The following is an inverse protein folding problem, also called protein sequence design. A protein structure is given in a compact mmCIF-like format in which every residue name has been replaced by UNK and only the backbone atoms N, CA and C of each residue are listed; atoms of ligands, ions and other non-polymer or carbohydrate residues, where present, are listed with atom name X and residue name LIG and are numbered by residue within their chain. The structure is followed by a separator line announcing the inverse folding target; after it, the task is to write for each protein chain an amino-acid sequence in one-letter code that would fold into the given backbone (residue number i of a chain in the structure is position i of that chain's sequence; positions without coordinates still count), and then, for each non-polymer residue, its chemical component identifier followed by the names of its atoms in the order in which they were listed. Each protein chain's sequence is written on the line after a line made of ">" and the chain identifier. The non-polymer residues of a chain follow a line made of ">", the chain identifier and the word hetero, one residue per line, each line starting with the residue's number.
data_IF_397224745778
#
_entry.id   IF_397224745778
#
_cell.length_a   1.000
_cell.length_b   1.000
_cell.length_c   1.000
_cell.angle_alpha   90.00
_cell.angle_beta   90.00
_cell.angle_gamma   90.00
#
_symmetry.space_group_name_H-M   'P 1'
#
loop_
_entity.id
_entity.type
_entity.pdbx_description
1 polymer ?
#
# COMPACT_ATOMS: atom_id res chain seq x y z
N UNK A 1 25.51 3.26 4.61
CA UNK A 1 25.09 4.30 4.27
C UNK A 1 24.31 4.03 2.48
N UNK A 2 22.81 3.71 2.41
CA UNK A 2 22.91 3.41 1.29
C UNK A 2 21.50 4.61 0.73
N UNK A 3 21.18 5.07 -0.63
CA UNK A 3 19.57 5.86 -0.97
C UNK A 3 18.38 5.43 -0.09
N UNK A 4 17.38 6.40 0.00
CA UNK A 4 16.35 5.86 0.28
C UNK A 4 15.57 5.39 -0.44
N UNK A 5 15.56 5.62 -1.93
CA UNK A 5 15.25 4.98 -3.13
C UNK A 5 15.51 3.47 -3.22
N UNK A 6 16.81 3.22 -3.29
CA UNK A 6 17.21 1.67 -3.11
C UNK A 6 16.96 0.69 -1.82
N UNK A 7 16.81 1.41 -0.72
CA UNK A 7 16.45 1.39 0.63
C UNK A 7 14.90 0.68 0.51
N UNK A 8 14.34 1.58 -0.39
CA UNK A 8 12.52 1.05 -0.70
C UNK A 8 12.46 -0.34 -1.43
N UNK A 9 13.17 0.02 -2.93
CA UNK A 9 13.08 -1.49 -3.26
C UNK A 9 13.91 -2.87 -2.75
N UNK A 10 15.23 -2.35 -2.00
CA UNK A 10 15.19 -3.97 -1.45
C UNK A 10 14.05 -4.35 -0.54
N UNK A 11 13.77 -3.12 0.56
CA UNK A 11 12.38 -3.70 1.34
C UNK A 11 11.50 -4.60 0.56
N UNK A 12 10.81 -3.61 -0.57
CA UNK A 12 9.68 -4.36 -1.24
C UNK A 12 9.64 -5.52 -2.25
N UNK A 13 11.18 -5.82 -2.65
CA UNK A 13 11.32 -6.87 -3.54
C UNK A 13 12.17 -8.01 -2.73
N UNK A 14 12.96 -7.41 -2.18
CA UNK A 14 14.32 -8.17 -1.79
C UNK A 14 13.62 -9.17 -0.10
N UNK A 15 13.31 -7.92 0.32
CA UNK A 15 13.36 -8.27 1.87
C UNK A 15 11.91 -9.62 2.19
N UNK A 16 11.86 -10.35 3.22
CA UNK A 16 11.12 -11.24 3.45
C UNK A 16 10.41 -10.47 4.99
N UNK A 17 9.15 -10.63 5.50
CA UNK A 17 8.74 -10.43 6.66
C UNK A 17 9.20 -12.14 7.27
N UNK A 18 9.63 -13.09 7.10
CA UNK A 18 9.94 -14.29 7.60
C UNK A 18 10.57 -15.29 7.22
N UNK A 19 11.63 -15.51 8.02
CA UNK A 19 13.06 -16.47 7.95
C UNK A 19 13.29 -17.86 6.71
N UNK A 20 11.94 -18.29 7.53
CA UNK A 20 11.89 -19.56 6.55
C UNK A 20 11.27 -19.26 4.79
N UNK A 21 10.88 -18.27 4.56
CA UNK A 21 10.83 -17.98 3.19
C UNK A 21 11.88 -17.09 2.55
N UNK A 22 13.02 -16.91 2.85
CA UNK A 22 14.46 -16.96 2.34
C UNK A 22 15.12 -17.85 1.22
N UNK A 23 15.66 -17.39 0.65
CA UNK A 23 16.81 -18.37 0.00
C UNK A 23 18.05 -17.50 0.11
N UNK A 24 19.07 -18.68 1.25
CA UNK A 24 20.03 -18.46 1.77
C UNK A 24 21.10 -17.87 1.43
N UNK A 25 21.02 -17.60 -0.03
CA UNK A 25 22.52 -17.37 -1.02
C UNK A 25 21.79 -16.28 -1.68
N UNK A 26 21.05 -15.62 -1.51
CA UNK A 26 20.72 -14.28 -2.24
C UNK A 26 21.21 -13.50 -1.76
N UNK A 27 21.49 -12.33 -2.80
CA UNK A 27 22.81 -11.28 -2.72
C UNK A 27 22.34 -10.34 -3.47
N UNK A 28 22.20 -9.15 -2.66
CA UNK A 28 21.87 -7.91 -3.63
C UNK A 28 22.74 -6.73 -3.72
N UNK A 29 22.89 -6.37 -4.99
CA UNK A 29 23.92 -5.35 -5.10
C UNK A 29 23.69 -3.94 -5.31
N UNK A 30 24.16 -3.08 -4.48
CA UNK A 30 23.45 -1.46 -4.10
C UNK A 30 24.66 -1.06 -4.38
N UNK A 31 24.94 0.44 -4.54
CA UNK A 31 25.97 1.48 -4.41
C UNK A 31 25.66 1.97 -2.99
N UNK A 32 26.32 2.03 -2.26
CA UNK A 32 26.46 3.47 -1.11
C UNK A 32 26.66 4.36 -2.05
N UNK A 33 26.41 5.76 -0.69
CA UNK A 33 26.34 7.16 -1.07
C UNK A 33 27.48 7.42 -1.50
N UNK A 34 28.93 6.60 -1.25
CA UNK A 34 30.00 6.63 -1.79
C UNK A 34 30.84 6.20 -3.45
N UNK A 35 29.46 6.22 -3.91
CA UNK A 35 29.35 5.31 -5.15
C UNK A 35 30.27 3.90 -4.98
N UNK A 36 30.56 3.33 -3.55
CA UNK A 36 31.28 1.46 -3.82
C UNK A 36 29.74 0.56 -4.03
N UNK A 37 30.33 -0.81 -4.21
CA UNK A 37 29.24 -1.50 -4.62
C UNK A 37 29.20 -1.91 -3.36
N UNK A 38 27.88 -2.43 -2.13
CA UNK A 38 27.63 -2.81 -1.54
C UNK A 38 26.86 -4.43 -1.73
N UNK A 39 27.50 -5.42 -1.32
CA UNK A 39 26.66 -6.85 -1.19
C UNK A 39 25.81 -6.60 0.18
N UNK A 40 24.64 -7.05 0.21
CA UNK A 40 23.41 -6.98 1.16
C UNK A 40 22.93 -8.83 1.19
N UNK A 41 22.89 -9.23 2.25
CA UNK A 41 22.69 -10.79 2.51
C UNK A 41 21.00 -10.45 2.20
N UNK A 42 20.13 -11.39 1.79
CA UNK A 42 18.99 -11.71 2.26
C UNK A 42 18.18 -11.70 3.47
N UNK A 43 19.19 -12.47 3.88
CA UNK A 43 18.94 -12.82 5.55
C UNK A 43 19.20 -11.48 6.41
N UNK A 44 19.86 -11.15 6.38
CA UNK A 44 20.32 -9.72 7.15
C UNK A 44 19.38 -8.52 7.06
N UNK A 45 18.95 -8.76 5.55
CA UNK A 45 17.49 -7.40 5.35
C UNK A 45 16.17 -7.96 5.94
N UNK A 46 16.10 -9.24 5.96
CA UNK A 46 14.89 -9.59 6.30
C UNK A 46 14.82 -9.89 7.86
N UNK A 47 16.02 -10.02 8.78
CA UNK A 47 16.46 -10.19 9.92
C UNK A 47 15.50 -8.19 10.10
N UNK A 48 16.26 -7.90 9.72
CA UNK A 48 15.94 -6.07 10.15
C UNK A 48 14.57 -5.85 9.50
N UNK A 49 13.85 -5.90 8.42
CA UNK A 49 12.87 -5.99 8.08
C UNK A 49 11.27 -6.76 9.41
N UNK A 50 11.98 -7.68 9.54
CA UNK A 50 11.08 -8.79 10.52
C UNK A 50 10.86 -8.28 11.60
N UNK A 51 12.04 -7.61 12.23
CA UNK A 51 11.99 -7.26 13.48
C UNK A 51 11.36 -5.85 13.77
N UNK A 52 11.26 -4.78 12.47
CA UNK A 52 10.77 -3.83 12.26
C UNK A 52 9.15 -3.87 12.40
N UNK A 53 8.83 -4.70 11.32
CA UNK A 53 7.17 -4.99 11.25
C UNK A 53 6.74 -5.54 12.57
N UNK A 54 7.51 -7.00 13.27
CA UNK A 54 7.06 -7.14 14.58
C UNK A 54 7.03 -6.23 15.67
N UNK A 55 8.06 -5.27 15.60
CA UNK A 55 7.77 -4.15 16.61
C UNK A 55 6.28 -3.37 16.23
N UNK A 56 5.84 -2.69 15.22
CA UNK A 56 4.78 -2.48 14.67
C UNK A 56 3.49 -3.41 15.07
N UNK A 57 3.26 -4.34 14.68
CA UNK A 57 2.66 -5.06 14.96
C UNK A 57 1.93 -5.54 16.23
N UNK A 58 3.19 -5.70 17.23
CA UNK A 58 2.82 -5.58 19.05
C UNK A 58 2.93 -4.44 19.32
N UNK A 59 2.80 -3.08 18.96
CA UNK A 59 2.70 -1.85 19.19
C UNK A 59 0.72 -1.65 18.89
N UNK A 60 0.37 -2.03 17.95
CA UNK A 60 -1.17 -2.44 17.56
C UNK A 60 -1.62 -3.09 17.77
N UNK A 61 -1.14 -4.39 18.25
CA UNK A 61 -1.72 -5.09 19.43
C UNK A 61 -2.35 -4.57 20.58
N UNK A 62 -1.27 -3.75 21.08
CA UNK A 62 -0.77 -3.47 22.23
C UNK A 62 -2.45 -2.25 22.40
N UNK A 63 -2.37 -1.07 21.35
CA UNK A 63 -3.37 -0.42 21.59
C UNK A 63 -4.82 -0.66 21.45
N UNK A 64 -4.84 -1.82 20.40
CA UNK A 64 -6.41 -2.20 20.63
C UNK A 64 -6.77 -3.16 21.78
N UNK A 65 -5.96 -3.78 22.32
CA UNK A 65 -6.34 -4.25 23.87
C UNK A 65 -6.71 -2.83 24.67
N UNK A 66 -5.84 -1.30 24.54
CA UNK A 66 -6.16 -0.49 25.44
C UNK A 66 -7.67 -0.11 25.06
N UNK A 67 -8.03 0.21 23.91
CA UNK A 67 -9.00 0.73 23.44
C UNK A 67 -10.20 -0.19 23.37
N UNK A 68 -10.05 -1.41 23.07
CA UNK A 68 -11.45 -2.51 24.32
C UNK A 68 -10.98 -3.45 24.85
N UNK A 69 -12.00 -3.61 26.26
CA UNK A 69 -11.67 -4.79 26.75
C UNK A 69 -12.69 -6.14 25.96
N UNK A 70 -13.37 -6.08 24.99
CA UNK A 70 -14.31 -6.96 24.93
C UNK A 70 -13.73 -7.77 23.73
N UNK A 71 -14.33 -9.28 23.41
CA UNK A 71 -13.65 -9.93 22.44
C UNK A 71 -13.53 -9.77 20.78
N UNK A 72 -12.34 -9.43 20.49
CA UNK A 72 -12.06 -9.20 19.34
C UNK A 72 -12.33 -10.68 18.04
N UNK A 73 -13.89 -10.43 16.98
CA UNK A 73 -14.07 -11.29 16.14
C UNK A 73 -12.80 -11.69 14.99
N UNK A 74 -12.63 -10.78 14.81
CA UNK A 74 -11.63 -10.59 13.82
C UNK A 74 -10.77 -9.15 13.95
N UNK A 75 -9.27 -9.39 13.21
CA UNK A 75 -8.81 -7.83 13.00
C UNK A 75 -8.69 -8.24 11.37
N UNK A 76 -8.86 -6.84 10.08
CA UNK A 76 -8.55 -6.69 9.04
C UNK A 76 -7.50 -5.76 9.08
N UNK A 77 -6.07 -6.09 8.39
CA UNK A 77 -5.35 -5.54 7.89
C UNK A 77 -4.75 -5.27 6.67
N UNK A 78 -4.44 -3.86 6.17
CA UNK A 78 -4.27 -3.32 4.77
C UNK A 78 -3.42 -2.48 4.87
N UNK A 79 -2.90 -1.95 3.45
CA UNK A 79 -2.17 -1.05 3.42
C UNK A 79 -1.22 -2.10 2.54
N UNK A 80 0.52 -0.98 2.13
CA UNK A 80 1.77 -1.52 1.14
C UNK A 80 2.30 -2.65 2.22
N UNK A 81 2.30 -2.73 3.98
CA UNK A 81 3.33 -3.51 4.33
C UNK A 81 2.64 -5.03 4.15
N UNK A 82 1.22 -5.48 3.84
CA UNK A 82 1.26 -6.44 3.62
C UNK A 82 1.25 -6.96 2.32
N UNK A 83 1.87 -6.43 1.23
CA UNK A 83 2.10 -6.65 0.32
C UNK A 83 3.62 -7.44 0.29
N UNK A 84 4.50 -7.27 1.52
CA UNK A 84 5.59 -7.93 1.81
C UNK A 84 5.71 -9.24 1.62
N UNK A 85 6.48 -10.01 1.62
CA UNK A 85 6.84 -11.22 1.03
C UNK A 85 6.55 -12.08 2.41
N UNK A 86 5.75 -12.97 3.04
CA UNK A 86 5.54 -13.94 3.99
C UNK A 86 5.06 -12.95 5.14
N UNK A 87 4.14 -11.86 5.04
CA UNK A 87 4.15 -10.57 5.57
C UNK A 87 3.11 -11.49 6.46
N UNK A 88 1.76 -12.15 5.83
CA UNK A 88 0.72 -13.17 6.54
C UNK A 88 1.15 -13.77 7.70
N UNK A 89 2.62 -14.78 7.67
CA UNK A 89 3.17 -15.65 8.43
C UNK A 89 3.54 -14.96 9.77
N UNK A 90 4.00 -13.96 9.77
CA UNK A 90 4.42 -12.95 11.03
C UNK A 90 3.23 -12.46 11.41
N UNK A 91 1.91 -12.04 11.03
CA UNK A 91 0.82 -11.34 11.64
C UNK A 91 0.18 -12.60 12.15
N UNK A 92 0.20 -13.86 11.75
CA UNK A 92 -0.93 -14.94 12.60
C UNK A 92 0.15 -15.31 13.39
N UNK A 93 1.88 -14.75 14.01
CA UNK A 93 2.43 -15.18 14.99
C UNK A 93 2.23 -14.06 16.46
N UNK A 94 1.75 -13.28 15.48
CA UNK A 94 1.95 -12.26 16.62
C UNK A 94 0.51 -11.42 16.55
N UNK A 95 -0.49 -11.63 15.94
CA UNK A 95 -1.30 -11.01 15.97
C UNK A 95 -2.94 -12.19 16.04
N UNK A 96 -2.51 -13.65 16.04
CA UNK A 96 -3.76 -15.01 15.94
C UNK A 96 -4.18 -15.05 14.28
N UNK A 97 -4.80 -16.11 14.49
CA UNK A 97 -5.42 -16.63 13.25
C UNK A 97 -6.52 -15.61 12.83
N UNK A 98 -7.27 -15.26 13.78
CA UNK A 98 -8.13 -14.53 13.84
C UNK A 98 -8.04 -13.26 12.66
N UNK A 99 -6.83 -13.08 11.76
CA UNK A 99 -6.52 -12.07 11.17
C UNK A 99 -6.77 -11.95 9.82
N UNK A 100 -7.48 -10.71 8.97
CA UNK A 100 -7.67 -11.30 7.41
C UNK A 100 -6.81 -10.24 6.93
N UNK A 101 -6.32 -10.14 6.27
CA UNK A 101 -5.07 -9.07 5.49
C UNK A 101 -6.57 -9.26 4.03
N UNK A 102 -6.73 -7.52 3.75
CA UNK A 102 -7.77 -7.21 2.90
C UNK A 102 -6.92 -7.23 1.44
N UNK A 103 -7.21 -7.80 0.85
CA UNK A 103 -6.78 -7.86 -0.59
C UNK A 103 -8.21 -6.87 -1.70
N UNK A 104 -7.74 -5.71 -2.22
CA UNK A 104 -8.52 -5.19 -3.44
C UNK A 104 -8.85 -5.61 -4.83
N UNK A 105 -10.11 -5.83 -4.69
CA UNK A 105 -9.94 -6.77 -5.96
C UNK A 105 -10.16 -5.79 -7.50
N UNK A 106 -9.94 -4.18 -7.43
CA UNK A 106 -10.25 -3.62 -8.24
C UNK A 106 -9.20 -3.90 -9.37
N UNK A 107 -9.30 -3.87 -11.10
CA UNK A 107 -8.82 -3.89 -12.18
C UNK A 107 -7.90 -2.68 -11.97
N UNK A 108 -6.21 -3.30 -11.84
CA UNK A 108 -5.56 -2.02 -12.50
C UNK A 108 -4.72 -1.98 -10.35
N UNK A 109 -5.40 -1.97 -9.53
CA UNK A 109 -5.42 -1.32 -8.29
C UNK A 109 -5.08 -2.30 -7.54
N UNK A 110 -4.42 -3.94 -7.79
CA UNK A 110 -4.96 -4.57 -6.66
C UNK A 110 -3.65 -4.55 -5.54
N UNK A 111 -2.75 -4.01 -6.10
CA UNK A 111 -1.94 -3.52 -4.68
C UNK A 111 -2.62 -2.75 -3.36
N UNK A 112 -2.09 -3.53 -2.17
CA UNK A 112 -2.90 -2.96 -1.25
C UNK A 112 -2.57 -1.40 -0.64
N UNK A 113 -1.09 -0.97 -1.21
CA UNK A 113 -0.49 0.55 -1.11
C UNK A 113 -1.53 1.59 -1.76
N UNK A 114 -2.63 1.16 -2.51
CA UNK A 114 -3.93 2.09 -3.34
C UNK A 114 -5.05 1.65 -2.29
N UNK A 115 -5.33 0.82 -1.37
CA UNK A 115 -6.08 0.39 -0.33
C UNK A 115 -6.91 1.78 -0.07
N UNK A 116 -6.46 2.88 0.50
CA UNK A 116 -6.55 4.24 1.28
C UNK A 116 -7.58 4.89 0.16
N UNK A 117 -6.65 5.25 -1.10
CA UNK A 117 -7.33 5.87 -2.46
C UNK A 117 -8.69 5.14 -2.72
N UNK A 118 -8.79 4.06 -2.90
CA UNK A 118 -9.37 3.51 -3.80
C UNK A 118 -10.67 3.07 -2.84
N UNK A 119 -10.67 3.53 -1.36
CA UNK A 119 -11.34 3.53 -0.44
C UNK A 119 -12.01 5.14 -0.47
N UNK A 120 -11.35 6.21 -0.38
CA UNK A 120 -11.47 7.44 -0.48
C UNK A 120 -12.79 7.69 -1.74
N UNK A 121 -12.13 7.54 -2.78
CA UNK A 121 -12.88 7.07 -4.28
C UNK A 121 -14.57 6.37 -3.60
N UNK A 122 -14.44 5.09 -3.34
CA UNK A 122 -15.63 4.39 -2.63
C UNK A 122 -16.24 5.11 -1.47
N UNK A 123 -16.38 5.65 -1.08
CA UNK A 123 -17.15 6.33 -0.28
C UNK A 123 -17.21 7.68 -0.24
N UNK A 124 -16.87 8.26 -1.44
CA UNK A 124 -17.27 9.22 -2.00
C UNK A 124 -18.17 9.22 -3.20
N UNK A 125 -18.29 8.06 -3.75
CA UNK A 125 -19.64 7.29 -4.74
C UNK A 125 -20.58 7.51 -3.77
N UNK A 126 -20.97 6.20 -2.58
CA UNK A 126 -21.48 6.21 -1.70
C UNK A 126 -21.96 7.53 -1.30
N UNK A 127 -21.47 8.38 -1.13
CA UNK A 127 -21.83 9.35 -0.19
C UNK A 127 -22.96 10.31 -0.76
N UNK A 128 -22.73 10.14 -2.39
CA UNK A 128 -23.05 11.14 -3.31
C UNK A 128 -24.92 10.31 -3.68
N UNK A 129 -24.41 9.17 -3.92
CA UNK A 129 -25.82 8.19 -3.91
C UNK A 129 -26.71 8.34 -2.62
N UNK A 130 -26.21 8.10 -1.49
CA UNK A 130 -27.05 8.74 -0.88
C UNK A 130 -27.81 9.83 -0.71
N UNK A 131 -26.93 10.76 -1.34
CA UNK A 131 -27.38 12.05 -1.57
C UNK A 131 -28.33 12.47 -2.68
N UNK A 132 -28.36 11.34 -3.36
CA UNK A 132 -29.20 11.31 -5.09
C UNK A 132 -28.45 12.18 -5.84
N UNK A 133 -27.07 12.63 -6.42
CA UNK A 133 -26.29 13.60 -6.88
C UNK A 133 -25.28 12.39 -8.02
N UNK A 134 -26.26 12.63 -9.07
CA UNK A 134 -24.49 12.02 -9.50
C UNK A 134 -23.62 13.40 -10.09
N UNK A 135 -22.15 12.96 -9.69
CA UNK A 135 -20.88 13.59 -10.06
C UNK A 135 -20.12 12.83 -11.12
N UNK A 136 -19.79 13.32 -12.61
CA UNK A 136 -19.12 12.84 -13.23
C UNK A 136 -17.58 13.41 -12.95
N UNK A 137 -16.49 12.74 -12.78
CA UNK A 137 -15.08 13.37 -12.83
C UNK A 137 -14.78 14.06 -13.84
N UNK A 138 -15.31 13.89 -15.23
CA UNK A 138 -15.16 13.80 -16.51
C UNK A 138 -16.01 15.01 -17.42
N UNK A 139 -15.51 16.25 -17.23
CA UNK A 139 -16.06 17.47 -17.96
C UNK A 139 -16.81 17.00 -19.50
N UNK A 140 -17.75 17.47 -19.80
CA UNK A 140 -17.99 17.37 -21.40
C UNK A 140 -17.05 17.64 -22.31
N UNK A 141 -15.73 18.18 -22.01
CA UNK A 141 -14.94 18.98 -22.56
C UNK A 141 -13.94 17.72 -22.78
N UNK A 142 -13.86 17.18 -21.38
CA UNK A 142 -12.85 16.11 -21.13
C UNK A 142 -13.27 14.88 -22.22
N UNK A 143 -14.53 14.83 -21.70
CA UNK A 143 -15.17 13.57 -22.89
C UNK A 143 -15.32 13.73 -24.11
N UNK A 144 -15.36 14.62 -24.73
CA UNK A 144 -15.02 14.89 -26.28
C UNK A 144 -13.84 14.60 -26.13
N UNK A 145 -12.51 14.71 -25.78
CA UNK A 145 -11.19 14.52 -26.37
C UNK A 145 -10.99 13.47 -25.91
N UNK A 146 -11.60 12.65 -25.07
CA UNK A 146 -11.59 11.07 -24.83
C UNK A 146 -12.21 10.09 -26.24
N UNK A 147 -13.22 10.70 -26.38
CA UNK A 147 -13.94 10.37 -27.58
C UNK A 147 -13.11 10.75 -29.09
N UNK A 148 -12.76 11.48 -29.26
CA UNK A 148 -11.55 12.06 -30.58
C UNK A 148 -11.15 12.79 -30.26
N UNK A 149 -9.74 11.95 -29.81
CA UNK A 149 -8.09 11.86 -29.54
C UNK A 149 -7.45 13.04 -30.83
N UNK A 150 -7.82 13.21 -31.48
CA UNK A 150 -7.18 13.63 -32.94
C UNK A 150 -8.08 15.36 -32.86
N UNK A 151 -8.96 15.98 -32.06
CA UNK A 151 -9.43 17.22 -32.27
C UNK A 151 -8.25 17.77 -30.88
N UNK A 152 -7.73 18.44 -31.76
CA UNK A 152 -6.06 19.25 -30.96
C UNK A 152 -6.81 20.43 -30.54
N UNK A 153 -8.14 21.34 -30.87
CA UNK A 153 -8.84 22.59 -30.02
C UNK A 153 -9.30 22.74 -29.23
N UNK A 154 -9.45 21.34 -27.98
CA UNK A 154 -9.44 21.47 -26.80
C UNK A 154 -8.71 21.50 -25.69
N UNK A 155 -7.94 23.07 -25.64
CA UNK A 155 -7.41 23.51 -24.32
C UNK A 155 -8.45 22.97 -22.95
N UNK A 156 -8.12 22.67 -22.86
CA UNK A 156 -9.11 21.57 -21.06
C UNK A 156 -8.46 22.14 -20.46
N UNK A 157 -9.15 23.58 -19.37
CA UNK A 157 -8.93 23.53 -18.22
C UNK A 157 -8.59 22.73 -17.00
N UNK A 158 -7.83 21.98 -16.63
CA UNK A 158 -8.13 20.52 -15.49
C UNK A 158 -9.65 20.75 -15.01
N UNK A 159 -10.30 19.77 -14.23
CA UNK A 159 -11.20 20.27 -13.51
C UNK A 159 -11.38 20.05 -12.43
N UNK A 160 -10.04 20.10 -11.79
CA UNK A 160 -9.91 19.55 -10.44
C UNK A 160 -9.99 20.92 -9.85
N UNK A 161 -10.09 22.25 -10.04
CA UNK A 161 -10.97 23.48 -9.56
C UNK A 161 -12.46 23.86 -8.93
N UNK A 162 -12.68 22.95 -9.75
CA UNK A 162 -14.66 22.82 -9.37
C UNK A 162 -14.61 21.78 -7.76
N UNK A 163 -13.76 21.13 -7.54
CA UNK A 163 -13.72 19.82 -6.13
C UNK A 163 -14.14 20.64 -5.12
N UNK A 164 -13.27 22.19 -5.33
CA UNK A 164 -12.64 22.79 -3.88
C UNK A 164 -13.16 23.83 -3.93
N UNK A 165 -14.15 24.51 -4.56
CA UNK A 165 -14.95 25.92 -4.47
C UNK A 165 -16.25 25.88 -4.21
N UNK A 166 -16.48 26.39 -3.03
CA UNK A 166 -17.69 26.44 -1.96
C UNK A 166 -18.09 25.06 -1.37
#
# INVERSE_FOLDING_TARGET
>A
NINVFDAREIKEKFASSHKRFIALNDVYEVKNTAGEVIKLNQIEVTEIVMDRLAELLRLAQKQILLLTKQNISYIVITGGLTEIRAFKNLVYEILGKDVIIYTEDTLGARNNKYTTSIGMIKYFIDKMEVRGKEYSMIDDQDEEVLINPNNKNSKGKAGITKIFGN
#
